data_IF_787648338695
#
_entry.id   IF_787648338695
#
_cell.length_a   1.000
_cell.length_b   1.000
_cell.length_c   1.000
_cell.angle_alpha   90.00
_cell.angle_beta   90.00
_cell.angle_gamma   90.00
#
_symmetry.space_group_name_H-M   'P 1'
#
loop_
_entity.id
_entity.type
_entity.pdbx_description
1 polymer ?
#
# COMPACT_ATOMS: atom_id res chain seq x y z
N UNK A 1 -54.63 -11.61 -24.99
CA UNK A 1 -54.15 -10.38 -24.73
C UNK A 1 -52.66 -10.09 -25.18
N UNK A 2 -52.93 -9.23 -26.42
CA UNK A 2 -52.17 -7.80 -26.72
C UNK A 2 -51.49 -7.40 -25.57
N UNK A 3 -50.23 -7.00 -26.55
CA UNK A 3 -49.53 -5.58 -26.22
C UNK A 3 -48.56 -5.87 -24.77
N UNK A 4 -46.92 -5.56 -24.49
CA UNK A 4 -46.39 -4.78 -25.56
C UNK A 4 -44.63 -5.05 -25.26
N UNK A 5 -43.86 -3.80 -26.28
CA UNK A 5 -42.71 -4.24 -26.41
C UNK A 5 -41.84 -2.53 -25.54
N UNK A 6 -40.99 -3.08 -25.10
CA UNK A 6 -39.79 -1.50 -25.20
C UNK A 6 -38.87 -1.93 -24.89
N UNK A 7 -37.68 -1.59 -26.09
CA UNK A 7 -36.02 -1.82 -25.88
C UNK A 7 -35.69 -0.49 -25.68
N UNK A 8 -34.74 0.19 -25.01
CA UNK A 8 -34.30 1.04 -25.32
C UNK A 8 -32.12 1.10 -24.96
N UNK A 9 -32.08 1.52 -25.65
CA UNK A 9 -30.70 1.22 -26.11
C UNK A 9 -29.83 2.77 -25.52
N UNK A 10 -28.80 2.52 -24.67
CA UNK A 10 -28.26 4.18 -24.27
C UNK A 10 -26.78 3.68 -25.45
N UNK A 11 -26.66 5.09 -26.31
CA UNK A 11 -25.65 5.69 -26.67
C UNK A 11 -24.87 6.72 -25.91
N UNK A 12 -23.56 6.47 -25.03
CA UNK A 12 -22.81 7.78 -24.83
C UNK A 12 -21.55 8.10 -25.68
N UNK A 13 -22.05 9.29 -26.37
CA UNK A 13 -20.96 9.83 -27.04
C UNK A 13 -19.85 10.45 -26.10
N UNK A 14 -18.53 10.18 -25.93
CA UNK A 14 -17.76 10.75 -25.50
C UNK A 14 -16.74 11.56 -26.69
N UNK A 15 -17.10 12.69 -26.51
CA UNK A 15 -16.11 13.96 -26.94
C UNK A 15 -14.53 13.79 -25.50
N UNK A 16 -13.56 13.71 -26.75
CA UNK A 16 -12.52 13.77 -26.21
C UNK A 16 -12.19 15.16 -26.70
N UNK A 17 -11.78 16.29 -25.70
CA UNK A 17 -11.48 17.71 -25.82
C UNK A 17 -10.08 17.69 -25.56
N UNK A 18 -9.12 17.15 -26.73
CA UNK A 18 -7.47 17.36 -26.51
C UNK A 18 -7.00 18.90 -26.42
N UNK A 19 -7.01 19.82 -26.00
CA UNK A 19 -6.31 20.70 -25.73
C UNK A 19 -4.75 21.03 -25.54
N UNK A 20 -3.88 21.79 -26.74
CA UNK A 20 -2.94 22.00 -26.32
C UNK A 20 -1.50 21.25 -26.25
N UNK A 21 -0.31 21.40 -27.13
CA UNK A 21 0.96 21.31 -26.75
C UNK A 21 1.67 21.33 -27.95
N UNK A 22 1.61 22.67 -28.63
CA UNK A 22 2.42 23.39 -29.30
C UNK A 22 3.94 22.98 -29.53
N UNK A 23 4.29 22.35 -30.59
CA UNK A 23 6.04 22.08 -30.47
C UNK A 23 6.45 23.69 -31.10
N UNK A 24 7.30 24.20 -30.77
CA UNK A 24 8.35 25.29 -31.11
C UNK A 24 9.83 24.67 -30.82
N UNK A 25 10.53 25.08 -32.11
CA UNK A 25 11.89 24.45 -31.90
C UNK A 25 13.05 25.80 -31.05
N UNK A 26 14.26 25.36 -31.35
CA UNK A 26 14.86 26.15 -31.35
C UNK A 26 15.74 26.66 -29.94
N UNK A 27 16.78 26.96 -29.66
CA UNK A 27 18.62 27.01 -29.89
C UNK A 27 19.37 26.57 -28.68
N UNK A 28 20.33 25.49 -28.82
CA UNK A 28 21.10 25.65 -27.59
C UNK A 28 22.72 25.57 -27.92
N UNK A 29 22.89 27.14 -27.77
CA UNK A 29 24.36 27.30 -28.27
C UNK A 29 24.61 27.50 -26.57
N UNK A 30 25.74 26.95 -25.86
CA UNK A 30 25.44 27.08 -24.62
C UNK A 30 27.39 27.12 -24.83
N UNK A 31 27.43 28.62 -24.55
CA UNK A 31 29.10 28.66 -24.16
C UNK A 31 29.52 28.60 -22.78
N UNK A 32 30.52 27.59 -22.48
CA UNK A 32 31.20 27.01 -21.62
C UNK A 32 32.04 28.38 -20.53
N UNK A 33 31.47 28.90 -19.47
CA UNK A 33 32.70 29.92 -18.79
C UNK A 33 32.56 29.04 -17.81
N UNK A 34 33.54 28.45 -17.33
CA UNK A 34 33.88 27.99 -16.04
C UNK A 34 33.74 29.20 -14.35
N UNK A 35 32.94 29.32 -13.58
CA UNK A 35 33.55 30.45 -12.84
C UNK A 35 33.57 29.76 -11.29
N UNK A 36 34.66 29.62 -10.49
CA UNK A 36 34.91 29.35 -8.96
C UNK A 36 34.00 30.05 -8.20
N UNK A 37 34.37 28.74 -7.36
CA UNK A 37 34.06 29.28 -6.14
C UNK A 37 33.30 30.73 -5.12
N UNK A 38 32.24 30.33 -4.25
CA UNK A 38 31.65 31.19 -3.24
C UNK A 38 31.05 30.26 -1.79
N UNK A 39 32.09 30.15 -1.09
CA UNK A 39 31.54 29.80 0.55
C UNK A 39 29.68 30.29 0.72
N UNK A 40 29.16 29.37 1.04
CA UNK A 40 27.98 29.92 1.43
C UNK A 40 27.14 28.89 2.10
N UNK A 41 26.79 29.20 3.56
CA UNK A 41 26.58 28.30 4.90
C UNK A 41 25.40 26.91 4.05
N UNK A 42 25.39 26.01 4.31
CA UNK A 42 25.07 25.17 4.33
C UNK A 42 23.12 25.28 4.93
N UNK A 43 22.04 26.44 4.01
CA UNK A 43 21.30 26.21 4.39
C UNK A 43 20.49 25.45 4.41
N UNK A 44 19.99 24.52 5.53
CA UNK A 44 18.97 23.28 5.97
C UNK A 44 17.66 23.58 5.41
N UNK A 45 17.82 23.69 4.00
CA UNK A 45 16.43 23.48 3.06
C UNK A 45 15.57 22.18 2.89
N UNK A 46 15.24 22.20 4.13
CA UNK A 46 14.50 20.81 3.99
C UNK A 46 13.02 21.89 3.27
N UNK A 47 12.62 21.21 1.91
CA UNK A 47 11.72 21.73 1.97
C UNK A 47 10.02 21.61 2.80
N UNK A 48 9.80 22.74 3.00
CA UNK A 48 8.24 22.66 3.99
C UNK A 48 7.29 21.56 3.93
N UNK A 49 7.25 20.75 2.68
CA UNK A 49 6.27 20.26 2.40
C UNK A 49 6.31 18.44 1.99
N UNK A 50 7.58 17.84 2.34
CA UNK A 50 7.99 16.88 1.99
C UNK A 50 7.10 16.02 2.83
N UNK A 51 6.22 15.26 2.53
CA UNK A 51 5.61 14.07 3.42
C UNK A 51 6.49 13.22 3.97
N UNK A 52 6.43 13.56 5.31
CA UNK A 52 6.55 12.69 6.50
C UNK A 52 6.43 11.50 6.63
N UNK A 53 7.94 10.75 6.94
CA UNK A 53 7.96 8.95 6.38
C UNK A 53 8.30 8.20 8.20
N UNK A 54 7.87 7.17 8.31
CA UNK A 54 7.85 6.39 9.02
C UNK A 54 8.35 5.22 8.70
N UNK A 55 9.50 4.16 9.56
CA UNK A 55 9.66 2.95 9.30
C UNK A 55 8.07 1.95 10.59
N UNK A 56 7.90 1.19 9.74
CA UNK A 56 6.65 0.42 10.50
C UNK A 56 7.37 -0.70 10.92
N UNK A 57 7.14 -1.13 12.60
CA UNK A 57 7.87 -2.52 12.85
C UNK A 57 6.65 -3.43 13.23
N UNK A 58 6.51 -4.35 13.01
CA UNK A 58 6.11 -5.89 13.37
C UNK A 58 6.49 -6.04 14.53
N UNK A 59 5.31 -6.72 15.70
CA UNK A 59 6.18 -7.38 16.62
C UNK A 59 4.86 -8.86 17.23
N UNK A 60 5.73 -9.88 17.54
CA UNK A 60 6.41 -10.50 16.53
C UNK A 60 5.84 -10.59 14.78
N UNK A 61 7.32 -10.03 13.97
CA UNK A 61 7.07 -9.82 12.73
C UNK A 61 6.78 -11.55 11.76
N UNK A 62 6.91 -12.05 12.41
CA UNK A 62 6.35 -13.99 12.28
C UNK A 62 5.18 -14.83 12.71
N UNK A 63 4.55 -15.29 11.73
CA UNK A 63 3.09 -16.30 12.75
C UNK A 63 3.13 -17.11 12.09
N UNK A 64 2.24 -18.21 12.50
CA UNK A 64 1.76 -19.77 11.99
C UNK A 64 0.25 -19.67 11.99
N UNK A 65 -0.25 -19.64 11.37
CA UNK A 65 -1.52 -19.48 10.68
C UNK A 65 -2.18 -20.79 10.40
N UNK A 66 -3.61 -21.64 10.43
CA UNK A 66 -4.04 -22.61 9.64
C UNK A 66 -4.07 -23.61 11.24
N UNK A 67 -5.13 -23.87 11.08
CA UNK A 67 -5.69 -25.27 12.22
C UNK A 67 -4.14 -26.25 12.48
N UNK A 68 -3.52 -26.64 11.68
CA UNK A 68 -2.40 -27.59 11.47
C UNK A 68 -1.45 -26.74 11.26
N UNK A 69 -0.78 -25.37 11.42
CA UNK A 69 0.16 -24.43 11.47
C UNK A 69 1.03 -24.47 9.92
N UNK A 70 -0.04 -24.95 8.72
CA UNK A 70 0.39 -24.71 7.90
C UNK A 70 0.97 -23.42 7.16
N UNK A 71 0.55 -22.56 7.53
CA UNK A 71 0.84 -21.15 6.63
C UNK A 71 2.00 -20.58 7.87
N UNK A 72 3.14 -20.49 7.48
CA UNK A 72 3.83 -19.62 8.06
C UNK A 72 4.00 -18.30 7.55
N UNK A 73 3.92 -16.80 8.13
CA UNK A 73 3.90 -15.55 7.45
C UNK A 73 4.76 -14.77 8.29
N UNK A 74 5.63 -13.95 7.02
CA UNK A 74 6.34 -13.36 7.81
C UNK A 74 5.96 -11.50 7.45
N UNK A 75 5.92 -10.48 7.69
CA UNK A 75 5.44 -9.24 7.58
C UNK A 75 6.72 -8.36 7.77
N UNK A 76 7.44 -7.46 6.17
CA UNK A 76 8.43 -7.10 6.30
C UNK A 76 8.31 -6.06 5.12
N UNK A 77 9.28 -5.08 5.64
CA UNK A 77 9.70 -4.21 4.72
C UNK A 77 7.94 -2.59 4.59
N UNK A 78 7.79 -2.72 6.08
CA UNK A 78 7.09 -1.87 6.58
C UNK A 78 7.18 -0.22 6.39
N UNK A 79 6.47 0.19 6.10
CA UNK A 79 6.43 1.55 5.87
C UNK A 79 5.42 2.65 6.08
N UNK A 80 5.38 4.22 6.32
CA UNK A 80 4.42 4.94 6.06
C UNK A 80 4.23 6.66 6.07
N UNK A 81 3.75 6.69 5.24
CA UNK A 81 3.64 8.09 4.69
C UNK A 81 2.42 9.21 4.83
N UNK A 82 2.94 9.84 5.97
CA UNK A 82 2.05 10.79 6.39
C UNK A 82 0.81 12.03 4.84
N UNK A 83 -0.46 12.12 4.94
CA UNK A 83 -0.84 12.53 3.67
C UNK A 83 -1.30 13.83 4.26
N UNK A 84 -1.27 14.61 3.43
CA UNK A 84 -1.98 16.36 3.28
C UNK A 84 -2.69 16.84 2.21
N UNK A 85 -3.47 17.56 2.60
CA UNK A 85 -3.95 18.49 1.46
C UNK A 85 -3.02 19.33 0.66
N UNK A 86 -3.89 20.57 -0.14
CA UNK A 86 -2.70 21.19 -1.02
C UNK A 86 -2.58 22.73 0.09
N UNK A 87 -3.31 22.53 1.58
CA UNK A 87 -3.53 23.01 2.12
C UNK A 87 -2.09 23.26 3.27
N UNK A 88 -1.46 21.80 3.16
CA UNK A 88 -0.94 21.41 4.34
C UNK A 88 -1.56 20.83 5.73
N UNK A 89 -2.66 20.34 5.22
CA UNK A 89 -3.82 19.66 6.26
C UNK A 89 -3.03 18.39 6.33
N UNK A 90 -3.19 17.74 7.20
CA UNK A 90 -2.92 16.26 7.43
C UNK A 90 -4.29 15.63 7.46
N UNK A 91 -4.37 14.68 6.52
CA UNK A 91 -5.42 13.94 6.29
C UNK A 91 -5.40 12.65 6.35
N UNK A 92 -4.46 11.79 6.60
CA UNK A 92 -3.85 10.51 7.01
C UNK A 92 -2.53 9.97 7.19
N UNK A 93 -2.39 8.71 6.92
CA UNK A 93 -1.19 8.35 6.51
C UNK A 93 -2.00 6.94 5.96
N UNK A 94 -0.67 6.69 4.77
CA UNK A 94 -0.83 5.31 4.39
C UNK A 94 0.34 4.45 4.64
N UNK A 95 0.08 3.36 5.14
CA UNK A 95 0.31 2.45 5.47
C UNK A 95 0.71 1.27 4.21
N UNK A 96 1.80 1.01 4.28
CA UNK A 96 2.22 -0.05 3.33
C UNK A 96 2.99 -1.34 3.95
N UNK A 97 3.14 -2.39 3.50
CA UNK A 97 4.05 -3.73 3.68
C UNK A 97 4.03 -4.58 2.57
N UNK A 98 5.08 -5.79 2.80
CA UNK A 98 5.26 -7.14 2.18
C UNK A 98 4.62 -8.23 3.31
N UNK A 99 4.03 -9.08 2.41
CA UNK A 99 3.44 -10.72 3.23
C UNK A 99 4.48 -11.40 2.64
N UNK A 100 4.80 -12.39 3.00
CA UNK A 100 5.73 -13.64 2.47
C UNK A 100 5.40 -14.57 3.63
N UNK A 101 5.13 -15.88 2.30
CA UNK A 101 3.76 -17.04 2.98
C UNK A 101 4.67 -18.47 2.72
N UNK A 102 5.18 -18.92 3.86
CA UNK A 102 5.67 -20.46 3.39
C UNK A 102 4.77 -21.44 3.41
N UNK A 103 4.63 -21.89 2.93
CA UNK A 103 4.01 -23.48 2.48
C UNK A 103 4.17 -24.52 3.46
N UNK A 104 3.66 -24.69 4.83
CA UNK A 104 4.47 -25.81 5.67
C UNK A 104 3.84 -27.66 5.35
N UNK A 105 3.14 -27.28 4.40
CA UNK A 105 2.68 -28.69 3.95
C UNK A 105 3.33 -29.56 3.13
N UNK A 106 3.01 -30.69 2.76
CA UNK A 106 4.24 -31.54 2.23
C UNK A 106 3.66 -31.63 0.89
N UNK A 107 4.60 -31.78 0.09
CA UNK A 107 5.11 -31.79 -1.70
C UNK A 107 3.75 -32.43 -2.07
N UNK A 108 3.10 -32.41 -2.84
CA UNK A 108 1.57 -33.17 -3.16
C UNK A 108 0.29 -32.62 -2.37
N UNK A 109 0.57 -31.91 -1.26
CA UNK A 109 -0.67 -31.57 -0.64
C UNK A 109 -0.84 -29.93 -1.39
N UNK A 110 -2.28 -29.64 -0.93
CA UNK A 110 -2.88 -27.91 -1.34
C UNK A 110 -1.90 -27.30 -1.10
N UNK A 111 -2.11 -25.86 -2.09
CA UNK A 111 -1.53 -24.33 -1.87
C UNK A 111 -1.81 -23.96 -0.55
N UNK A 112 -1.51 -22.74 0.27
CA UNK A 112 -1.79 -22.10 0.88
C UNK A 112 -2.27 -20.27 0.40
N UNK A 113 -3.25 -20.43 0.60
CA UNK A 113 -3.97 -18.97 0.21
C UNK A 113 -4.33 -18.28 1.18
N UNK A 114 -3.60 -17.12 0.85
CA UNK A 114 -3.67 -15.87 1.98
C UNK A 114 -4.55 -15.01 1.31
N UNK A 115 -5.51 -14.14 1.34
CA UNK A 115 -6.39 -12.99 1.28
C UNK A 115 -6.01 -11.75 2.61
N UNK A 116 -5.15 -11.31 1.98
CA UNK A 116 -5.21 -9.55 3.21
C UNK A 116 -6.63 -9.42 3.62
N UNK A 117 -7.63 -9.19 2.27
CA UNK A 117 -8.75 -8.46 2.81
C UNK A 117 -9.47 -8.96 3.82
N UNK A 118 -8.90 -10.05 4.69
CA UNK A 118 -9.84 -10.79 5.70
C UNK A 118 -8.94 -10.27 7.36
N UNK A 119 -7.87 -9.87 6.86
CA UNK A 119 -7.33 -8.52 7.83
C UNK A 119 -7.88 -7.98 8.64
N UNK A 120 -7.56 -7.54 9.43
CA UNK A 120 -7.93 -6.24 10.26
C UNK A 120 -6.73 -5.64 10.71
N UNK A 121 -6.18 -4.17 10.63
CA UNK A 121 -5.43 -3.27 11.23
C UNK A 121 -6.84 -3.10 12.48
N UNK A 122 -6.14 -2.64 13.33
CA UNK A 122 -6.63 -2.12 14.54
C UNK A 122 -5.59 -1.05 15.18
N UNK A 123 -6.70 0.17 15.02
CA UNK A 123 -5.95 1.48 15.45
C UNK A 123 -6.26 1.69 16.69
N UNK A 124 -5.51 2.49 17.27
CA UNK A 124 -5.01 3.19 18.80
C UNK A 124 -6.49 3.16 19.38
N UNK A 125 -7.33 3.92 18.69
CA UNK A 125 -8.72 4.48 19.20
C UNK A 125 -9.46 3.53 18.96
N UNK A 126 -9.01 1.86 18.50
CA UNK A 126 -10.22 0.60 18.81
C UNK A 126 -10.50 0.19 18.11
N UNK A 127 -10.50 1.12 16.80
CA UNK A 127 -11.13 0.71 15.47
C UNK A 127 -10.95 0.00 14.50
N UNK A 128 -10.93 -1.08 13.81
CA UNK A 128 -10.90 -1.87 12.63
C UNK A 128 -10.47 -1.08 11.12
N UNK A 129 -9.75 -1.24 10.46
CA UNK A 129 -10.05 -0.61 8.92
C UNK A 129 -9.54 -1.90 8.50
N UNK A 130 -9.70 -2.08 7.10
CA UNK A 130 -9.34 -3.28 6.30
C UNK A 130 -8.09 -2.39 5.25
N UNK A 131 -7.77 -3.49 4.02
CA UNK A 131 -6.97 -2.57 3.64
C UNK A 131 -7.15 -1.53 2.53
N UNK A 132 -6.95 -0.54 1.67
CA UNK A 132 -7.44 0.26 0.67
C UNK A 132 -6.99 -0.25 -0.71
N UNK A 133 -6.01 -1.19 -0.63
CA UNK A 133 -5.07 -1.56 -1.74
C UNK A 133 -4.40 -3.35 -1.12
N UNK A 134 -4.39 -4.48 -1.78
CA UNK A 134 -4.23 -5.75 -1.27
C UNK A 134 -3.68 -6.55 -2.52
N UNK A 135 -2.86 -6.89 -2.40
CA UNK A 135 -2.40 -8.73 -3.42
C UNK A 135 -2.70 -9.80 -2.82
N UNK A 136 -3.01 -10.51 -3.39
CA UNK A 136 -3.41 -11.88 -2.54
C UNK A 136 -2.23 -12.66 -3.04
N UNK A 137 -1.85 -13.85 -1.90
CA UNK A 137 -1.00 -14.63 -2.47
C UNK A 137 -1.30 -16.60 -2.42
N UNK A 138 -0.07 -16.84 -2.80
CA UNK A 138 -0.39 -18.09 -3.01
C UNK A 138 0.86 -18.78 -2.81
N UNK A 139 0.89 -19.67 -2.63
CA UNK A 139 2.90 -20.78 -1.67
C UNK A 139 2.02 -22.28 -2.12
N UNK A 140 2.51 -22.74 -3.35
CA UNK A 140 2.36 -24.21 -3.49
C UNK A 140 3.11 -24.99 -2.14
N UNK A 141 2.81 -26.35 -2.29
CA UNK A 141 3.39 -27.27 -1.22
C UNK A 141 5.03 -26.88 -1.07
N UNK A 142 5.38 -26.48 0.17
CA UNK A 142 6.71 -26.50 0.65
C UNK A 142 7.79 -25.13 0.04
N UNK A 143 6.56 -24.36 -0.60
CA UNK A 143 7.41 -23.22 -1.56
C UNK A 143 7.29 -22.21 -0.21
N UNK A 144 7.78 -21.05 -0.64
CA UNK A 144 7.16 -19.44 -0.66
C UNK A 144 7.49 -18.90 -1.37
N UNK A 145 6.24 -17.74 -1.02
CA UNK A 145 5.93 -16.48 -2.19
C UNK A 145 5.67 -15.17 -1.25
N UNK A 146 5.49 -14.29 -2.14
CA UNK A 146 5.13 -13.02 -1.42
C UNK A 146 4.01 -12.17 -2.53
N UNK A 147 3.50 -11.31 -1.29
CA UNK A 147 2.80 -10.44 -1.93
C UNK A 147 3.02 -9.23 -1.33
N UNK A 148 3.29 -8.14 -2.34
CA UNK A 148 3.74 -6.68 -2.20
C UNK A 148 2.47 -5.61 -2.63
N UNK A 149 2.58 -4.24 -2.25
CA UNK A 149 1.53 -3.34 -2.20
C UNK A 149 0.17 -3.15 -1.45
N UNK A 150 0.58 -4.30 -0.42
CA UNK A 150 -0.90 -4.17 0.67
C UNK A 150 -0.45 -2.84 1.30
N UNK A 151 -1.40 -1.83 0.99
CA UNK A 151 -2.03 -1.06 1.40
C UNK A 151 -3.22 -0.49 2.63
N UNK A 152 -2.61 0.19 3.80
CA UNK A 152 -3.84 0.75 4.66
C UNK A 152 -3.94 1.83 4.79
N UNK A 153 -5.27 3.19 4.52
CA UNK A 153 -5.27 4.17 4.84
C UNK A 153 -5.50 4.73 6.03
N UNK A 154 -5.08 5.05 6.94
CA UNK A 154 -5.63 5.40 8.09
C UNK A 154 -5.91 6.74 8.30
N UNK A 155 -7.09 7.14 9.11
CA UNK A 155 -8.00 8.33 9.45
C UNK A 155 -6.31 9.51 10.18
N UNK A 156 -7.04 10.53 9.77
CA UNK A 156 -6.00 11.50 10.43
C UNK A 156 -6.04 11.75 11.83
N UNK A 157 -4.78 11.89 12.86
CA UNK A 157 -5.29 11.48 14.35
C UNK A 157 -4.86 10.24 14.87
N UNK A 158 -4.77 9.11 14.03
CA UNK A 158 -4.93 8.08 14.41
C UNK A 158 -3.77 7.22 14.26
N UNK A 159 -3.17 6.30 14.95
CA UNK A 159 -1.78 4.79 15.02
C UNK A 159 -2.31 3.91 14.95
N UNK A 160 -1.42 2.90 13.99
CA UNK A 160 -2.04 1.42 14.22
C UNK A 160 -1.06 1.47 15.51
N UNK A 161 -2.09 0.00 15.89
CA UNK A 161 -1.80 -0.48 17.43
C UNK A 161 -1.67 -2.01 17.18
N UNK A 162 -2.32 -3.19 16.18
CA UNK A 162 -2.26 -4.46 15.81
C UNK A 162 -2.54 -4.93 14.79
N UNK A 163 -2.38 -5.66 13.91
CA UNK A 163 -2.38 -6.57 12.57
C UNK A 163 -3.09 -7.77 12.59
N UNK A 164 -4.56 -8.21 12.91
CA UNK A 164 -4.91 -9.28 12.99
C UNK A 164 -4.67 -10.09 11.60
N UNK A 165 -4.49 -11.37 11.74
CA UNK A 165 -4.02 -12.01 10.29
C UNK A 165 -5.33 -13.01 10.85
N UNK A 166 -5.58 -13.62 9.38
CA UNK A 166 -6.95 -14.78 9.46
C UNK A 166 -6.50 -15.98 8.30
N UNK A 167 -6.71 -17.19 8.73
CA UNK A 167 -6.95 -17.95 8.00
C UNK A 167 -7.28 -19.06 8.37
N UNK A 168 -8.01 -19.67 7.66
CA UNK A 168 -8.59 -21.66 7.96
C UNK A 168 -9.27 -21.14 9.53
N UNK A 169 -10.21 -19.88 9.96
CA UNK A 169 -10.78 -20.09 10.85
C UNK A 169 -9.73 -19.31 12.32
N UNK A 170 -8.42 -19.53 11.66
CA UNK A 170 -7.43 -18.93 12.87
C UNK A 170 -6.90 -17.79 13.04
N UNK A 171 -6.78 -16.69 14.14
CA UNK A 171 -6.05 -15.91 14.01
C UNK A 171 -4.87 -15.81 14.92
N UNK A 172 -4.38 -14.64 14.33
CA UNK A 172 -3.04 -14.12 15.09
C UNK A 172 -3.18 -12.53 15.39
N UNK A 173 -2.52 -12.08 16.05
CA UNK A 173 -2.77 -10.79 16.37
C UNK A 173 -1.34 -10.38 16.37
N UNK A 174 -0.63 -9.31 16.03
CA UNK A 174 0.75 -9.06 15.90
C UNK A 174 0.51 -6.92 15.84
N UNK A 175 1.68 -6.81 17.12
CA UNK A 175 1.82 -5.59 17.17
C UNK A 175 2.08 -4.87 16.15
N UNK A 176 1.81 -3.36 15.92
CA UNK A 176 2.07 -2.93 14.78
C UNK A 176 2.32 -1.20 15.46
N UNK A 177 3.57 -0.56 15.45
CA UNK A 177 4.39 0.36 15.06
C UNK A 177 4.91 1.67 14.23
N UNK A 178 4.82 2.57 14.63
CA UNK A 178 5.42 3.41 13.84
C UNK A 178 6.35 4.26 14.01
N UNK A 179 7.82 4.29 13.60
CA UNK A 179 9.28 4.86 13.99
C UNK A 179 9.28 6.07 13.33
#
# INVERSE_FOLDING_TARGET
MKKTILASAIIFAITLAACKGKKSTETSEQASTEQSDNKNAAANNSPANEPKSYAVTFSPDTAYLGKNKEAFIRLKDGKAVQLSDADGKITGTELTYEIEVTNKRKLGENSVYINPNDFRLQLDNGNNITHDTYNTVSADAEATNSSTGNKFRLPAGTKPKSLNLFFDETRVTVGVELK
#
